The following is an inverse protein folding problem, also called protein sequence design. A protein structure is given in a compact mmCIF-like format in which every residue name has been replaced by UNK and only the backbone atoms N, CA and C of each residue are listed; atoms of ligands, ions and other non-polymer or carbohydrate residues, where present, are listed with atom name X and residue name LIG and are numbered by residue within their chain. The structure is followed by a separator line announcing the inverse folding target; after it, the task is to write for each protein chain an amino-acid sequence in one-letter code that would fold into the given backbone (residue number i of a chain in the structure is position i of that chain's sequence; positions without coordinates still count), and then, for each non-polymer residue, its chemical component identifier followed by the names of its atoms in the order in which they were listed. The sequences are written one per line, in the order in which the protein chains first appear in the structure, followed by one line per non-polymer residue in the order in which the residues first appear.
data_IF_323833859264
#
_entry.id   IF_323833859264
#
_cell.length_a   1.000
_cell.length_b   1.000
_cell.length_c   1.000
_cell.angle_alpha   90.00
_cell.angle_beta   90.00
_cell.angle_gamma   90.00
#
_symmetry.space_group_name_H-M   'P 1'
#
loop_
_entity.id
_entity.type
_entity.pdbx_description
1 polymer ?
#
# COMPACT_ATOMS: atom_id res chain seq x y z
N UNK A 1 9.37 15.73 12.08
CA UNK A 1 9.62 14.51 11.03
C UNK A 1 9.13 13.36 11.62
N UNK A 2 7.86 12.87 11.15
CA UNK A 2 6.92 12.33 11.34
C UNK A 2 8.06 11.16 10.85
N UNK A 3 7.83 9.96 11.95
CA UNK A 3 8.58 8.82 11.26
C UNK A 3 7.44 7.50 11.05
N UNK A 4 7.17 7.31 9.80
CA UNK A 4 6.50 6.29 9.45
C UNK A 4 7.05 5.13 9.41
N UNK A 5 6.44 3.97 9.48
CA UNK A 5 6.92 2.76 10.09
C UNK A 5 5.95 1.75 9.08
N UNK A 6 6.88 0.65 8.62
CA UNK A 6 6.35 0.03 7.45
C UNK A 6 6.16 -1.42 8.14
N UNK A 7 5.56 -2.59 7.91
CA UNK A 7 5.28 -3.72 8.27
C UNK A 7 4.75 -4.60 6.93
N UNK A 8 5.20 -5.48 6.70
CA UNK A 8 4.86 -6.77 5.58
C UNK A 8 3.74 -7.47 5.95
N UNK A 9 2.72 -6.83 4.69
CA UNK A 9 1.53 -7.84 4.80
C UNK A 9 1.65 -9.11 4.71
N UNK A 10 0.83 -10.24 4.68
CA UNK A 10 0.63 -11.65 4.44
C UNK A 10 0.15 -11.20 3.29
N UNK A 11 0.51 -12.51 1.90
CA UNK A 11 0.11 -11.98 0.59
C UNK A 11 -0.29 -13.44 0.16
N UNK A 12 -1.04 -13.60 -0.47
CA UNK A 12 -2.05 -14.42 -1.25
C UNK A 12 -2.07 -14.65 -1.93
N UNK A 13 -0.34 -15.25 -2.78
CA UNK A 13 0.06 -15.04 -3.94
C UNK A 13 0.20 -16.63 -4.40
N UNK A 14 -0.43 -16.76 -5.64
CA UNK A 14 -0.68 -18.00 -6.06
C UNK A 14 1.16 -18.07 -7.23
N UNK A 15 1.51 -19.48 -7.34
CA UNK A 15 2.96 -19.41 -7.87
C UNK A 15 2.52 -19.30 -9.44
N UNK A 16 2.61 -18.40 -9.57
CA UNK A 16 2.49 -17.69 -11.22
C UNK A 16 4.00 -17.85 -11.68
N UNK A 17 4.08 -17.99 -13.12
CA UNK A 17 5.36 -18.18 -14.06
C UNK A 17 6.03 -16.26 -14.11
N UNK A 18 6.95 -16.52 -14.06
CA UNK A 18 8.11 -15.04 -14.01
C UNK A 18 6.89 -14.40 -15.33
N UNK A 19 6.43 -13.10 -15.05
CA UNK A 19 6.04 -12.05 -15.80
C UNK A 19 4.80 -12.54 -16.74
N UNK A 20 4.13 -13.81 -15.86
CA UNK A 20 2.86 -13.52 -16.40
C UNK A 20 1.65 -14.06 -14.78
N UNK A 21 2.15 -12.52 -13.79
CA UNK A 21 1.10 -12.65 -13.14
C UNK A 21 0.40 -11.49 -13.10
N UNK A 22 -0.83 -12.24 -13.98
CA UNK A 22 -2.17 -10.90 -14.53
C UNK A 22 -3.58 -10.71 -13.72
N UNK A 23 -2.87 -11.55 -12.14
CA UNK A 23 -4.53 -11.59 -11.14
C UNK A 23 -3.96 -10.82 -10.16
N UNK A 24 -4.64 -9.76 -9.46
CA UNK A 24 -4.27 -9.49 -7.96
C UNK A 24 -3.76 -10.43 -7.11
N UNK A 25 -2.60 -10.18 -6.27
CA UNK A 25 -2.15 -10.72 -4.88
C UNK A 25 -2.95 -10.07 -3.96
N UNK A 26 -3.90 -10.62 -3.19
CA UNK A 26 -5.11 -10.38 -1.82
C UNK A 26 -3.43 -10.34 -0.97
N UNK A 27 -3.69 -8.79 0.24
CA UNK A 27 -3.07 -9.12 0.62
C UNK A 27 -3.91 -8.77 2.70
N UNK A 28 -3.32 -9.52 3.43
CA UNK A 28 -3.51 -9.32 4.93
C UNK A 28 -2.55 -9.07 5.34
N UNK A 29 -3.16 -8.11 6.98
CA UNK A 29 -2.12 -7.72 7.53
C UNK A 29 -3.13 -7.20 9.20
N UNK A 30 -2.65 -8.75 10.14
CA UNK A 30 -3.92 -8.04 11.85
C UNK A 30 -2.34 -7.42 12.29
N UNK A 31 -3.33 -6.00 12.69
CA UNK A 31 -2.81 -5.20 14.00
C UNK A 31 -3.06 -5.62 15.22
N UNK A 32 -2.78 -6.11 16.29
CA UNK A 32 -2.77 -5.96 17.35
C UNK A 32 -3.21 -4.54 18.16
N UNK A 33 -4.63 -4.59 18.47
CA UNK A 33 -5.26 -3.64 19.17
C UNK A 33 -4.32 -2.37 20.41
N UNK A 34 -3.20 -3.22 21.33
CA UNK A 34 -2.71 -3.08 21.74
C UNK A 34 -1.22 -1.99 21.58
N UNK A 35 -0.41 -2.71 19.86
CA UNK A 35 0.04 -1.70 18.99
C UNK A 35 -0.28 -0.65 18.40
N UNK A 36 -1.71 0.29 18.98
CA UNK A 36 -2.07 1.26 17.98
C UNK A 36 -1.47 2.61 18.95
N UNK A 37 -0.81 3.27 18.53
CA UNK A 37 -0.18 4.21 18.79
C UNK A 37 -0.92 5.57 19.24
N UNK A 38 -2.16 5.26 19.06
CA UNK A 38 -3.33 6.22 19.19
C UNK A 38 -4.62 6.26 19.15
N UNK A 39 -5.54 6.77 19.89
CA UNK A 39 -7.07 7.03 19.56
C UNK A 39 -7.54 6.91 17.80
N UNK A 40 -6.49 7.67 17.23
CA UNK A 40 -6.83 8.02 15.91
C UNK A 40 -5.43 7.67 15.17
N UNK A 41 -5.15 6.79 14.46
CA UNK A 41 -4.04 7.01 13.69
C UNK A 41 -4.34 6.89 11.74
N UNK A 42 -3.42 6.55 10.94
CA UNK A 42 -3.56 6.32 9.53
C UNK A 42 -2.64 4.71 9.16
N UNK A 43 -3.89 4.70 8.51
CA UNK A 43 -2.99 2.86 7.72
C UNK A 43 -2.70 3.25 6.53
N UNK A 44 -1.49 3.00 5.54
CA UNK A 44 -1.06 3.38 4.84
C UNK A 44 -0.80 2.28 4.13
N UNK A 45 -1.18 1.70 2.72
CA UNK A 45 -0.50 0.63 2.41
C UNK A 45 0.55 0.99 0.81
N UNK A 46 1.24 0.27 0.37
CA UNK A 46 1.95 0.31 -1.01
C UNK A 46 2.49 -0.75 -1.20
N UNK A 47 3.00 -1.33 -2.38
CA UNK A 47 3.42 -2.53 -3.12
C UNK A 47 4.88 -2.28 -4.04
N UNK A 48 5.22 -3.11 -4.22
CA UNK A 48 6.37 -2.79 -5.24
C UNK A 48 6.43 -4.65 -6.15
N UNK A 49 6.53 -4.20 -7.59
CA UNK A 49 6.07 -5.18 -8.22
C UNK A 49 7.97 -5.73 -8.59
N UNK A 50 8.32 -6.68 -9.66
CA UNK A 50 9.38 -7.59 -9.59
C UNK A 50 10.23 -7.24 -10.40
N UNK A 51 9.89 -5.85 -10.73
CA UNK A 51 10.65 -4.88 -11.48
C UNK A 51 11.11 -3.11 -10.21
N UNK A 52 10.40 -3.79 -9.39
CA UNK A 52 11.09 -2.91 -7.98
C UNK A 52 10.27 -1.70 -8.56
N UNK A 53 9.17 -1.40 -9.26
CA UNK A 53 8.45 -0.08 -9.60
C UNK A 53 7.69 -0.04 -8.06
N UNK A 54 7.53 1.44 -8.23
CA UNK A 54 6.77 1.51 -6.57
C UNK A 54 5.89 2.92 -7.02
N UNK A 55 4.84 2.86 -6.14
CA UNK A 55 3.90 3.67 -5.93
C UNK A 55 4.47 5.10 -5.43
N UNK A 56 3.82 6.40 -5.74
CA UNK A 56 4.06 7.60 -5.09
C UNK A 56 3.63 8.11 -3.93
N UNK A 57 4.13 8.93 -3.33
CA UNK A 57 3.44 9.12 -1.74
C UNK A 57 2.30 9.67 -1.78
N UNK A 58 2.43 10.64 -2.43
CA UNK A 58 1.25 11.54 -2.51
C UNK A 58 0.87 11.39 -4.23
N UNK A 59 -0.92 11.96 -4.43
CA UNK A 59 -1.01 12.22 -5.74
C UNK A 59 -0.90 13.47 -6.17
N UNK A 60 -0.23 14.50 -5.31
CA UNK A 60 -0.08 15.95 -5.72
C UNK A 60 1.14 16.02 -6.92
N UNK A 61 1.86 15.22 -7.11
CA UNK A 61 2.70 14.93 -7.80
C UNK A 61 2.72 14.18 -9.12
N UNK A 62 1.41 13.72 -9.25
CA UNK A 62 0.96 12.82 -10.43
C UNK A 62 -0.47 13.60 -10.82
N UNK A 63 -0.82 14.11 -10.21
CA UNK A 63 -2.46 14.49 -10.49
C UNK A 63 -2.22 15.37 -12.17
N UNK A 64 -3.33 15.06 -13.00
CA UNK A 64 -3.93 15.27 -13.99
C UNK A 64 -5.45 15.88 -14.26
N UNK A 65 -5.69 16.71 -15.01
CA UNK A 65 -7.40 16.72 -15.10
C UNK A 65 -8.56 15.92 -15.24
N UNK A 66 -7.94 14.75 -15.98
CA UNK A 66 -8.73 13.40 -16.20
C UNK A 66 -9.21 12.56 -15.04
N UNK A 67 -8.10 12.79 -14.10
CA UNK A 67 -7.99 11.66 -12.82
C UNK A 67 -7.18 10.29 -13.27
N UNK A 68 -6.69 10.33 -14.49
CA UNK A 68 -6.28 8.75 -14.83
C UNK A 68 -4.73 8.74 -14.08
N UNK A 69 -4.37 7.16 -13.96
CA UNK A 69 -3.32 6.64 -13.02
C UNK A 69 -3.04 7.27 -12.01
N UNK A 70 -3.91 7.64 -11.28
CA UNK A 70 -3.56 7.93 -9.96
C UNK A 70 -2.94 6.24 -9.11
N UNK A 71 -1.83 6.17 -8.94
CA UNK A 71 -1.50 4.34 -7.90
C UNK A 71 -0.84 5.07 -6.85
N UNK A 72 -0.52 7.36 -6.21
CA UNK A 72 -0.34 7.07 -5.13
C UNK A 72 -0.98 6.31 -4.10
N UNK A 73 0.06 6.13 -2.80
CA UNK A 73 -0.27 5.47 -1.16
C UNK A 73 -1.76 5.86 -1.10
N UNK A 74 -3.13 4.49 -1.08
CA UNK A 74 -4.13 4.79 -0.41
C UNK A 74 -3.75 5.08 1.19
N UNK A 75 -4.52 5.99 1.82
CA UNK A 75 -4.26 5.57 3.37
C UNK A 75 -5.59 6.13 3.67
N UNK A 76 -6.17 5.75 4.74
CA UNK A 76 -7.65 5.49 5.64
C UNK A 76 -6.68 6.07 6.94
N UNK A 77 -7.62 6.63 7.82
CA UNK A 77 -7.57 7.38 9.07
C UNK A 77 -9.02 6.66 9.96
N UNK A 78 -8.44 6.08 10.82
CA UNK A 78 -9.30 5.34 11.90
C UNK A 78 -9.08 5.81 13.34
N UNK A 79 -10.67 6.01 13.78
CA UNK A 79 -10.97 7.20 14.92
C UNK A 79 -11.09 5.85 16.11
#
# INVERSE_FOLDING_TARGET
MYKKTWLKAELEQLAEPHMRAWTWTQWTYHIPFDDLPSKSFDIICRATDTNANSQPESPVGIWNVLGHMNNAWHKITLQ
#
